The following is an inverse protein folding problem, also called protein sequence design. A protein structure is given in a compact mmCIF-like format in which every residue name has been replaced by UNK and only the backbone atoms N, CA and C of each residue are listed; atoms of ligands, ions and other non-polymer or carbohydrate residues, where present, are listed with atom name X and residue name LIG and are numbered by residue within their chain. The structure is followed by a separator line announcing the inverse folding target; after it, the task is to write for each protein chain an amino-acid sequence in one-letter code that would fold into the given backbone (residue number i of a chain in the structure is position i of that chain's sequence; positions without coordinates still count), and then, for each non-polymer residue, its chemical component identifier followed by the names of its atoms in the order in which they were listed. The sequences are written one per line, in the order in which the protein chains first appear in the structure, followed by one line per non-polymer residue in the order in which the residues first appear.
data_IF_507256757068
#
_entry.id   IF_507256757068
#
_cell.length_a   1.000
_cell.length_b   1.000
_cell.length_c   1.000
_cell.angle_alpha   90.00
_cell.angle_beta   90.00
_cell.angle_gamma   90.00
#
_symmetry.space_group_name_H-M   'P 1'
#
loop_
_entity.id
_entity.type
_entity.pdbx_description
1 polymer ?
#
# COMPACT_ATOMS: atom_id res chain seq x y z
N UNK A 1 32.04 -4.76 23.83
CA UNK A 1 32.25 -6.07 24.13
C UNK A 1 30.92 -5.68 25.45
N UNK A 2 29.95 -6.75 25.30
CA UNK A 2 28.44 -6.78 25.72
C UNK A 2 28.24 -8.14 25.70
N UNK A 3 28.37 -9.02 26.96
CA UNK A 3 28.09 -10.38 27.08
C UNK A 3 26.21 -10.52 26.71
N UNK A 4 25.88 -11.15 26.30
CA UNK A 4 24.77 -12.14 26.05
C UNK A 4 24.19 -13.05 26.79
N UNK A 5 23.47 -12.71 27.72
CA UNK A 5 23.02 -14.21 28.58
C UNK A 5 22.40 -15.06 27.92
N UNK A 6 22.43 -16.31 27.87
CA UNK A 6 21.88 -17.13 27.79
C UNK A 6 20.72 -17.67 28.71
N UNK A 7 19.21 -17.14 27.45
CA UNK A 7 18.00 -17.58 28.36
C UNK A 7 17.29 -18.99 27.78
N UNK A 8 17.08 -19.87 28.66
CA UNK A 8 16.63 -21.42 28.69
C UNK A 8 15.32 -21.32 27.81
N UNK A 9 15.32 -22.21 26.76
CA UNK A 9 14.40 -22.72 26.04
C UNK A 9 13.18 -24.01 27.12
N UNK A 10 12.14 -23.48 26.98
CA UNK A 10 11.51 -24.17 28.17
C UNK A 10 10.65 -25.33 27.21
N UNK A 11 10.70 -26.01 27.71
CA UNK A 11 9.97 -27.40 26.86
C UNK A 11 7.99 -27.35 27.31
N UNK A 12 7.68 -27.41 26.13
CA UNK A 12 6.11 -27.01 26.28
C UNK A 12 5.53 -28.57 25.78
N UNK A 13 5.19 -29.21 26.58
CA UNK A 13 4.41 -30.91 27.26
C UNK A 13 2.92 -30.67 26.28
N UNK A 14 3.16 -31.63 25.44
CA UNK A 14 1.81 -32.05 24.33
C UNK A 14 0.64 -32.61 25.48
N UNK A 15 -0.24 -31.71 25.31
CA UNK A 15 -1.26 -31.86 26.19
C UNK A 15 -2.25 -32.16 25.15
N UNK A 16 -3.17 -33.46 25.32
CA UNK A 16 -4.16 -33.97 24.88
C UNK A 16 -5.46 -33.27 24.04
N UNK A 17 -6.14 -33.87 22.83
CA UNK A 17 -7.18 -34.36 22.14
C UNK A 17 -8.49 -33.46 22.88
N UNK A 18 -9.79 -32.77 22.84
CA UNK A 18 -10.61 -32.84 23.08
C UNK A 18 -11.24 -33.26 21.67
N UNK A 19 -11.84 -34.31 22.04
CA UNK A 19 -13.37 -34.90 21.25
C UNK A 19 -14.23 -33.93 20.44
N UNK A 20 -14.37 -34.67 18.95
CA UNK A 20 -14.96 -34.05 17.96
C UNK A 20 -16.21 -33.32 18.33
N UNK A 21 -16.95 -32.21 18.19
CA UNK A 21 -18.22 -31.81 18.21
C UNK A 21 -18.32 -31.67 16.45
N UNK A 22 -18.94 -32.25 15.72
CA UNK A 22 -19.66 -32.01 14.38
C UNK A 22 -19.97 -30.76 14.32
N UNK A 23 -19.50 -30.18 12.97
CA UNK A 23 -19.97 -28.70 12.80
C UNK A 23 -21.41 -28.96 12.01
N UNK A 24 -22.62 -28.70 12.64
CA UNK A 24 -23.59 -28.43 11.99
C UNK A 24 -23.51 -27.27 10.41
N UNK A 25 -23.98 -28.06 9.34
CA UNK A 25 -23.60 -27.24 8.25
C UNK A 25 -24.92 -26.31 7.75
N UNK A 26 -24.11 -25.18 7.42
CA UNK A 26 -25.29 -23.98 7.15
C UNK A 26 -25.64 -24.47 5.35
N UNK A 27 -26.79 -24.97 4.74
CA UNK A 27 -26.63 -24.93 3.48
C UNK A 27 -27.27 -23.87 3.08
N UNK A 28 -26.43 -22.73 2.36
CA UNK A 28 -26.83 -21.93 1.61
C UNK A 28 -26.15 -22.09 0.29
N UNK A 29 -26.22 -22.08 -0.91
CA UNK A 29 -26.39 -22.10 -2.33
C UNK A 29 -24.81 -21.84 -2.91
N UNK A 30 -24.27 -21.26 -2.04
CA UNK A 30 -23.04 -20.35 -2.61
C UNK A 30 -21.64 -21.06 -1.93
N UNK A 31 -21.68 -22.31 -1.02
CA UNK A 31 -20.44 -22.97 -0.62
C UNK A 31 -20.44 -24.03 -1.82
N UNK A 32 -20.72 -24.10 -2.92
CA UNK A 32 -20.58 -25.01 -4.15
C UNK A 32 -19.25 -24.83 -5.11
N UNK A 33 -18.76 -23.48 -4.90
CA UNK A 33 -17.88 -22.96 -5.96
C UNK A 33 -16.62 -22.77 -5.51
N UNK A 34 -16.48 -23.18 -4.52
CA UNK A 34 -14.75 -22.81 -3.90
C UNK A 34 -14.39 -24.17 -3.49
N UNK A 35 -14.31 -25.21 -4.21
CA UNK A 35 -13.41 -26.27 -4.38
C UNK A 35 -12.24 -25.60 -4.81
N UNK A 36 -10.84 -25.40 -3.50
CA UNK A 36 -9.83 -25.65 -3.93
C UNK A 36 -9.03 -26.45 -4.31
N UNK A 37 -9.00 -26.45 -5.71
CA UNK A 37 -8.16 -27.23 -6.27
C UNK A 37 -6.75 -26.88 -5.90
N UNK A 38 -5.62 -27.89 -5.83
CA UNK A 38 -4.92 -27.92 -5.12
C UNK A 38 -3.81 -27.05 -6.48
N UNK A 39 -2.58 -26.67 -6.17
CA UNK A 39 -2.09 -26.09 -7.39
C UNK A 39 -1.15 -27.19 -8.34
N UNK A 40 -1.41 -27.27 -9.54
CA UNK A 40 -0.42 -28.54 -10.02
C UNK A 40 0.48 -27.88 -10.46
N UNK A 41 1.59 -27.97 -10.67
CA UNK A 41 2.52 -29.09 -10.78
C UNK A 41 3.53 -28.47 -11.99
N UNK A 42 4.90 -28.71 -12.00
CA UNK A 42 6.04 -28.54 -12.74
C UNK A 42 6.19 -29.61 -13.98
N UNK A 43 5.34 -30.00 -14.43
CA UNK A 43 5.17 -30.21 -15.66
C UNK A 43 4.22 -29.85 -16.92
N UNK A 44 4.41 -28.37 -17.70
CA UNK A 44 4.02 -28.42 -18.39
C UNK A 44 2.59 -27.33 -18.72
N UNK A 45 1.83 -27.33 -17.23
CA UNK A 45 0.21 -26.50 -17.53
C UNK A 45 0.94 -25.28 -17.20
N UNK A 46 -0.72 -24.36 -17.28
CA UNK A 46 -0.88 -23.10 -17.12
C UNK A 46 -0.01 -22.30 -15.70
N UNK A 47 0.56 -21.81 -15.35
CA UNK A 47 1.46 -20.87 -14.52
C UNK A 47 0.10 -20.00 -13.59
N UNK A 48 -0.86 -19.29 -14.48
CA UNK A 48 -2.05 -19.05 -13.86
C UNK A 48 -3.46 -19.68 -13.79
N UNK A 49 -4.06 -19.35 -12.85
CA UNK A 49 -5.24 -20.20 -12.66
C UNK A 49 -6.60 -19.86 -13.20
N UNK A 50 -7.85 -20.63 -13.48
CA UNK A 50 -8.79 -20.86 -14.17
C UNK A 50 -9.39 -18.90 -14.34
N UNK A 51 -9.07 -18.31 -12.95
CA UNK A 51 -10.14 -17.54 -12.30
C UNK A 51 -9.35 -16.45 -12.56
N UNK A 52 -7.62 -16.73 -13.02
CA UNK A 52 -7.00 -15.02 -13.40
C UNK A 52 -7.46 -14.51 -14.46
N UNK A 53 -7.41 -13.45 -14.07
CA UNK A 53 -8.47 -12.08 -14.99
C UNK A 53 -7.48 -11.93 -16.55
N UNK A 54 -8.39 -11.73 -17.21
CA UNK A 54 -8.57 -11.80 -19.00
C UNK A 54 -9.36 -10.53 -19.68
N UNK A 55 -9.89 -9.39 -19.83
CA UNK A 55 -10.52 -8.97 -20.49
C UNK A 55 -11.36 -9.90 -21.65
N UNK A 56 -11.04 -10.85 -22.17
CA UNK A 56 -11.53 -11.44 -23.38
C UNK A 56 -12.30 -12.07 -22.65
N UNK A 57 -12.29 -13.28 -21.85
CA UNK A 57 -12.46 -14.17 -21.46
C UNK A 57 -13.03 -14.56 -19.71
N UNK A 58 -13.93 -13.28 -19.42
CA UNK A 58 -14.72 -12.92 -18.50
C UNK A 58 -15.87 -13.86 -18.43
N UNK A 59 -16.19 -14.64 -17.46
CA UNK A 59 -17.37 -15.28 -17.04
C UNK A 59 -18.12 -14.41 -17.53
N UNK A 60 -19.46 -14.70 -17.93
CA UNK A 60 -21.43 -14.40 -17.52
C UNK A 60 -21.50 -14.23 -16.35
N UNK A 61 -21.99 -12.98 -16.29
CA UNK A 61 -21.99 -12.31 -14.48
C UNK A 61 -23.60 -12.76 -13.91
N UNK A 62 -23.97 -13.22 -13.11
CA UNK A 62 -25.72 -13.70 -12.26
C UNK A 62 -26.01 -12.45 -12.74
N UNK A 63 -27.29 -12.29 -13.33
CA UNK A 63 -27.98 -11.07 -13.92
C UNK A 63 -28.85 -10.96 -12.56
N UNK A 64 -29.14 -11.64 -11.93
CA UNK A 64 -30.47 -11.65 -10.60
C UNK A 64 -30.17 -11.34 -9.43
N UNK A 65 -28.75 -10.81 -9.29
CA UNK A 65 -28.37 -10.25 -7.79
C UNK A 65 -27.99 -8.89 -8.30
N UNK A 66 -28.97 -7.53 -7.19
CA UNK A 66 -29.22 -6.50 -7.77
C UNK A 66 -27.30 -6.01 -7.86
N UNK A 67 -27.08 -5.12 -8.47
CA UNK A 67 -25.65 -4.48 -8.47
C UNK A 67 -26.05 -3.19 -7.39
N UNK A 68 -24.86 -3.56 -6.12
CA UNK A 68 -25.06 -2.65 -5.25
C UNK A 68 -24.71 -0.97 -6.04
N UNK A 69 -25.31 -0.29 -6.17
CA UNK A 69 -24.81 1.34 -6.59
C UNK A 69 -24.16 2.16 -5.16
N UNK A 70 -23.02 2.09 -5.46
CA UNK A 70 -22.43 2.93 -4.25
C UNK A 70 -22.70 4.93 -4.66
N UNK A 71 -24.22 5.08 -3.80
CA UNK A 71 -24.76 6.35 -4.78
C UNK A 71 -24.28 7.64 -3.63
N UNK A 72 -23.46 7.47 -2.89
CA UNK A 72 -22.60 8.94 -2.29
C UNK A 72 -21.88 9.40 -2.50
N UNK A 73 -21.90 10.67 -3.44
CA UNK A 73 -20.18 11.47 -3.89
C UNK A 73 -19.58 10.40 -4.86
N UNK A 74 -20.12 9.39 -5.32
CA UNK A 74 -19.19 8.59 -6.03
C UNK A 74 -19.24 8.22 -7.78
N UNK A 75 -18.24 8.23 -8.57
CA UNK A 75 -19.15 8.43 -9.60
C UNK A 75 -18.04 6.86 -10.44
N UNK A 76 -18.68 5.63 -11.25
CA UNK A 76 -18.20 4.32 -11.23
C UNK A 76 -17.10 4.35 -12.26
N UNK A 77 -15.81 4.07 -11.88
CA UNK A 77 -14.88 3.99 -13.43
C UNK A 77 -15.08 2.88 -14.36
N UNK A 78 -14.79 3.19 -15.78
CA UNK A 78 -14.99 1.82 -16.50
C UNK A 78 -14.06 0.77 -16.20
N UNK A 79 -14.33 -0.56 -16.70
CA UNK A 79 -13.43 -1.47 -17.13
C UNK A 79 -13.12 -1.31 -18.85
N UNK A 80 -11.56 -1.82 -18.64
CA UNK A 80 -11.55 -1.93 -19.81
C UNK A 80 -10.46 -0.69 -20.37
N UNK A 81 -10.16 -1.08 -21.85
CA UNK A 81 -9.62 0.19 -22.49
C UNK A 81 -8.18 0.98 -21.74
N UNK A 82 -7.42 -0.05 -20.91
CA UNK A 82 -6.76 0.94 -19.74
C UNK A 82 -5.37 1.49 -20.47
N UNK A 83 -5.07 2.29 -19.75
CA UNK A 83 -3.59 3.21 -20.14
C UNK A 83 -2.38 3.24 -19.57
N UNK A 84 -1.27 2.87 -19.99
CA UNK A 84 0.35 2.42 -19.25
C UNK A 84 0.19 3.65 -18.52
N UNK A 85 -0.52 4.40 -17.31
CA UNK A 85 -0.33 4.94 -16.48
C UNK A 85 -0.52 4.14 -15.08
N UNK A 86 0.33 4.69 -13.84
CA UNK A 86 0.59 4.23 -12.20
C UNK A 86 0.20 5.51 -11.56
N UNK A 87 -0.47 4.82 -10.51
CA UNK A 87 -0.29 6.15 -9.13
C UNK A 87 1.48 6.35 -9.20
N UNK A 88 1.82 7.65 -8.48
CA UNK A 88 2.89 8.57 -9.35
C UNK A 88 3.49 7.90 -7.69
N UNK A 89 2.59 7.85 -6.51
CA UNK A 89 3.15 7.26 -5.24
C UNK A 89 4.36 5.70 -5.45
N UNK A 90 3.75 5.12 -6.25
CA UNK A 90 3.86 3.56 -6.80
C UNK A 90 5.48 3.90 -7.16
N UNK A 91 5.44 4.92 -8.45
CA UNK A 91 6.50 5.11 -8.48
C UNK A 91 7.50 5.80 -8.55
N UNK A 92 7.68 6.52 -7.07
CA UNK A 92 8.38 7.01 -6.42
C UNK A 92 9.13 6.53 -5.20
N UNK A 93 7.94 5.91 -4.21
CA UNK A 93 8.19 4.78 -3.55
C UNK A 93 9.47 4.06 -3.91
N UNK A 94 9.85 3.26 -5.12
CA UNK A 94 11.33 2.40 -5.08
C UNK A 94 12.07 3.58 -6.53
N UNK A 95 12.89 4.27 -5.81
CA UNK A 95 13.99 5.26 -6.81
C UNK A 95 15.06 4.13 -6.96
N UNK A 96 15.84 4.65 -8.02
CA UNK A 96 16.98 3.81 -8.58
C UNK A 96 18.13 3.32 -7.43
N UNK A 97 18.28 4.69 -6.43
CA UNK A 97 18.81 4.24 -5.32
C UNK A 97 18.43 3.88 -4.41
N UNK A 98 17.31 3.75 -4.04
CA UNK A 98 16.85 3.01 -2.80
C UNK A 98 16.61 1.51 -3.37
N UNK A 99 16.49 1.32 -4.35
CA UNK A 99 16.82 0.02 -4.48
C UNK A 99 18.32 -0.62 -4.76
N UNK A 100 18.93 0.10 -5.11
CA UNK A 100 20.49 -0.42 -5.30
C UNK A 100 20.84 -0.56 -3.61
N UNK A 101 20.63 1.12 -2.99
CA UNK A 101 20.76 0.39 -1.52
C UNK A 101 20.17 -0.84 -0.84
N UNK A 102 19.00 -1.46 -1.38
CA UNK A 102 18.16 -2.40 -0.25
C UNK A 102 18.83 -3.85 -1.34
N UNK A 103 19.44 -3.59 -2.32
CA UNK A 103 20.21 -5.17 -2.81
C UNK A 103 21.61 -4.94 -2.18
N UNK A 104 21.95 -3.74 -1.58
CA UNK A 104 23.75 -3.98 -0.97
C UNK A 104 23.67 -4.50 0.36
N UNK A 105 21.96 -4.43 0.80
CA UNK A 105 21.50 -4.88 1.81
C UNK A 105 21.53 -6.35 2.42
N UNK A 106 20.60 -6.67 0.94
CA UNK A 106 20.50 -8.17 0.55
C UNK A 106 21.47 -8.96 0.67
N UNK A 107 22.67 -8.96 -0.24
CA UNK A 107 23.88 -8.94 -0.70
C UNK A 107 24.27 -9.12 0.90
N UNK A 108 25.17 -8.35 2.15
CA UNK A 108 25.55 -8.16 2.81
C UNK A 108 24.94 -9.16 4.15
N UNK A 109 23.53 -9.48 3.88
CA UNK A 109 22.41 -10.26 4.99
C UNK A 109 23.22 -11.73 4.70
N UNK A 110 23.36 -12.22 2.97
CA UNK A 110 23.64 -13.06 2.64
C UNK A 110 24.99 -13.96 3.21
N UNK A 111 25.85 -12.86 2.90
CA UNK A 111 27.50 -12.61 3.27
C UNK A 111 27.56 -12.89 5.55
N UNK A 112 26.63 -12.01 6.03
CA UNK A 112 26.74 -12.36 7.03
C UNK A 112 25.72 -13.65 8.36
N UNK A 113 25.27 -14.12 6.90
CA UNK A 113 24.96 -15.66 7.44
C UNK A 113 24.06 -15.55 8.86
N UNK A 114 23.52 -14.47 8.88
CA UNK A 114 22.52 -14.26 10.05
C UNK A 114 21.09 -14.13 10.10
N UNK A 115 20.56 -15.34 10.37
CA UNK A 115 19.55 -15.56 9.93
C UNK A 115 17.92 -14.74 10.96
N UNK A 116 18.67 -13.53 12.03
CA UNK A 116 17.68 -12.98 11.97
C UNK A 116 16.71 -12.28 11.71
N UNK A 117 15.51 -12.34 11.34
CA UNK A 117 14.86 -11.31 10.47
C UNK A 117 14.95 -9.64 10.91
N UNK A 118 15.45 -8.95 10.08
CA UNK A 118 14.88 -7.57 10.44
C UNK A 118 13.86 -7.39 10.98
N UNK A 119 13.47 -6.13 11.43
CA UNK A 119 12.66 -5.86 12.83
C UNK A 119 11.29 -5.41 10.92
N UNK A 120 12.05 -4.94 10.20
CA UNK A 120 11.53 -4.32 8.65
C UNK A 120 10.82 -5.12 8.23
N UNK A 121 11.36 -6.35 8.00
CA UNK A 121 11.01 -8.09 7.12
C UNK A 121 9.96 -8.24 7.09
N UNK A 122 9.33 -8.33 8.95
CA UNK A 122 8.16 -8.72 9.08
C UNK A 122 6.89 -7.57 8.42
N UNK A 123 7.25 -6.46 7.97
CA UNK A 123 6.46 -5.66 7.52
C UNK A 123 6.22 -5.33 6.15
N UNK A 124 7.68 -6.30 5.08
CA UNK A 124 7.20 -6.45 3.62
C UNK A 124 6.48 -8.05 3.71
N UNK A 125 6.70 -8.58 4.56
CA UNK A 125 5.48 -9.89 4.40
C UNK A 125 4.46 -9.11 4.40
N UNK A 126 4.09 -8.42 5.03
CA UNK A 126 2.22 -8.07 5.24
C UNK A 126 1.72 -7.04 4.03
N UNK A 127 3.04 -6.15 3.59
CA UNK A 127 3.06 -5.18 2.49
C UNK A 127 3.52 -5.62 1.62
N UNK A 128 3.60 -6.64 1.25
CA UNK A 128 4.23 -7.42 -0.33
C UNK A 128 3.53 -7.30 -1.67
N UNK A 129 4.58 -6.73 -2.41
CA UNK A 129 4.12 -5.90 -3.77
C UNK A 129 4.41 -6.80 -4.57
N UNK A 130 4.36 -7.94 -5.50
CA UNK A 130 5.58 -8.63 -6.59
C UNK A 130 4.77 -8.82 -7.96
N UNK A 131 4.85 -9.84 -8.62
CA UNK A 131 4.72 -10.08 -9.58
C UNK A 131 3.36 -11.08 -8.77
N UNK A 132 2.74 -11.68 -8.38
CA UNK A 132 2.07 -12.90 -7.99
C UNK A 132 0.72 -11.80 -7.23
N UNK A 133 1.22 -10.93 -6.11
CA UNK A 133 0.61 -10.72 -5.04
C UNK A 133 0.96 -8.84 -4.65
N UNK A 134 -0.44 -8.17 -4.65
CA UNK A 134 -0.28 -6.65 -4.26
C UNK A 134 -1.24 -6.96 -2.83
N UNK A 135 -0.01 -6.74 -1.87
CA UNK A 135 -0.99 -6.54 -0.32
C UNK A 135 -0.47 -4.96 -0.37
N UNK A 136 -1.97 -4.62 1.16
CA UNK A 136 -2.10 -3.52 1.72
C UNK A 136 -1.74 -4.06 3.36
N UNK A 137 -0.88 -3.56 4.08
CA UNK A 137 -1.10 -3.63 5.14
C UNK A 137 -0.82 -1.96 6.47
N UNK A 138 -1.38 -1.34 6.74
CA UNK A 138 -1.68 -0.30 7.34
C UNK A 138 -1.06 -0.94 9.03
N UNK A 139 -0.07 0.30 9.24
CA UNK A 139 0.89 0.23 9.95
C UNK A 139 0.40 0.40 11.66
N UNK A 140 0.47 -0.38 12.11
CA UNK A 140 -0.04 0.12 13.96
C UNK A 140 -0.23 1.01 14.15
N UNK A 141 -1.44 1.37 14.61
CA UNK A 141 -1.58 2.87 15.54
C UNK A 141 -0.15 3.08 16.18
N UNK A 142 0.35 2.77 17.35
CA UNK A 142 0.99 2.29 17.87
C UNK A 142 2.53 3.05 17.40
N UNK A 143 2.78 2.60 16.02
CA UNK A 143 4.09 2.85 15.07
C UNK A 143 3.92 4.47 14.44
N UNK A 144 2.24 4.41 14.12
CA UNK A 144 1.73 5.50 13.31
C UNK A 144 1.95 6.90 14.31
N UNK A 145 1.69 6.63 15.81
CA UNK A 145 1.75 7.65 16.57
C UNK A 145 3.09 8.30 17.10
N UNK A 146 4.06 7.19 16.89
CA UNK A 146 5.49 7.93 16.87
C UNK A 146 6.25 8.55 15.72
N UNK A 147 5.39 8.30 14.86
CA UNK A 147 6.59 8.91 13.56
C UNK A 147 5.02 9.72 13.40
N UNK A 148 3.98 9.90 13.94
CA UNK A 148 3.39 11.46 13.98
C UNK A 148 4.42 12.66 14.56
N UNK A 149 4.12 12.04 16.05
CA UNK A 149 4.98 12.47 16.80
C UNK A 149 6.41 13.09 16.44
N UNK A 150 6.93 12.47 15.30
CA UNK A 150 8.50 12.57 14.88
C UNK A 150 8.12 13.68 14.18
N UNK A 151 7.46 13.98 13.37
CA UNK A 151 7.09 14.39 11.74
C UNK A 151 6.34 15.81 12.47
N UNK A 152 5.57 15.75 13.53
CA UNK A 152 5.33 17.17 14.03
C UNK A 152 6.22 18.03 15.08
N UNK A 153 7.63 17.14 15.41
CA UNK A 153 8.35 17.77 16.58
C UNK A 153 9.01 18.51 15.15
N UNK A 154 9.75 17.50 14.46
CA UNK A 154 10.45 18.21 13.22
C UNK A 154 9.95 19.02 12.42
N UNK A 155 8.83 19.14 12.28
CA UNK A 155 8.12 20.26 11.24
C UNK A 155 7.47 21.25 12.08
N UNK A 156 7.65 21.03 13.42
CA UNK A 156 7.16 22.29 13.91
C UNK A 156 8.57 22.98 14.57
N UNK A 157 9.31 22.28 14.70
CA UNK A 157 10.54 23.38 14.80
C UNK A 157 10.94 23.98 13.61
N UNK A 158 11.00 23.31 12.32
CA UNK A 158 11.88 23.97 11.36
C UNK A 158 10.88 25.13 10.47
N UNK A 159 9.19 25.21 11.03
CA UNK A 159 8.39 26.08 10.73
C UNK A 159 8.45 26.87 11.93
N UNK A 160 8.10 26.64 12.57
CA UNK A 160 8.14 28.13 13.99
C UNK A 160 9.41 28.57 14.07
N UNK A 161 10.95 28.35 13.55
CA UNK A 161 12.42 28.30 14.14
C UNK A 161 12.37 30.31 13.09
N UNK A 162 11.86 30.20 11.82
CA UNK A 162 12.08 31.78 11.01
C UNK A 162 11.34 32.57 11.65
N UNK A 163 9.49 32.23 12.19
CA UNK A 163 9.08 33.27 12.99
C UNK A 163 9.33 33.93 14.21
N UNK A 164 9.77 32.96 14.96
CA UNK A 164 9.77 33.49 16.22
C UNK A 164 11.81 34.16 16.04
N UNK A 165 12.37 33.88 15.46
CA UNK A 165 13.82 35.01 15.16
C UNK A 165 13.18 36.16 14.62
N UNK A 166 12.31 35.94 13.60
CA UNK A 166 11.67 37.46 13.36
C UNK A 166 11.03 37.89 14.01
N UNK A 167 10.37 37.29 14.89
CA UNK A 167 9.54 37.89 15.88
C UNK A 167 10.67 38.73 16.87
N UNK A 168 11.83 37.45 17.43
CA UNK A 168 12.62 38.15 18.52
C UNK A 168 13.30 39.85 17.74
N UNK A 169 14.33 39.78 16.58
CA UNK A 169 15.03 40.53 15.44
C UNK A 169 13.59 41.73 15.63
N UNK A 170 12.44 41.89 15.24
CA UNK A 170 11.04 42.81 15.37
C UNK A 170 10.85 43.67 16.56
N UNK A 171 10.81 42.38 17.55
CA UNK A 171 10.67 43.36 19.29
C UNK A 171 12.13 43.88 19.58
N UNK A 172 13.07 43.63 19.36
CA UNK A 172 14.56 44.47 19.30
C UNK A 172 14.43 45.75 18.97
N UNK A 173 13.97 45.94 17.95
CA UNK A 173 13.73 47.34 16.93
C UNK A 173 12.72 48.00 17.47
N UNK A 174 11.81 47.48 17.68
CA UNK A 174 10.66 48.20 18.55
C UNK A 174 10.35 48.48 19.95
N UNK A 175 11.15 47.81 20.53
CA UNK A 175 11.35 48.25 22.13
C UNK A 175 12.31 49.07 22.58
N UNK A 176 11.57 49.70 23.48
CA UNK A 176 12.18 50.89 24.08
C UNK A 176 13.24 50.55 25.58
N UNK A 177 13.55 48.90 25.29
CA UNK A 177 13.76 48.09 26.64
C UNK A 177 15.52 47.79 26.15
N UNK A 178 16.24 47.59 26.89
CA UNK A 178 17.46 46.93 26.21
C UNK A 178 17.52 45.91 25.75
N UNK A 179 18.35 45.07 24.51
CA UNK A 179 18.34 43.89 23.83
C UNK A 179 18.37 43.26 24.77
N UNK A 180 19.21 42.99 25.44
CA UNK A 180 19.40 41.73 26.64
C UNK A 180 18.49 41.54 27.36
N UNK A 181 17.43 42.51 28.10
CA UNK A 181 15.87 42.31 28.95
C UNK A 181 14.80 41.51 27.61
N UNK A 182 15.30 42.11 26.73
CA UNK A 182 14.13 41.30 25.93
C UNK A 182 13.97 39.89 25.13
N UNK A 183 15.51 39.43 25.01
CA UNK A 183 16.24 38.57 25.12
C UNK A 183 15.81 37.32 26.16
N UNK A 184 15.97 37.87 27.08
CA UNK A 184 15.51 36.67 28.80
C UNK A 184 14.31 36.41 28.80
N UNK A 185 13.75 37.53 28.65
CA UNK A 185 12.32 37.54 28.21
C UNK A 185 11.61 36.37 27.44
N UNK A 186 12.12 36.79 25.98
CA UNK A 186 11.58 35.77 24.81
C UNK A 186 12.73 34.22 25.36
N UNK A 187 13.63 33.89 25.67
CA UNK A 187 14.13 32.87 25.68
C UNK A 187 13.18 31.67 27.35
N UNK A 188 12.94 32.08 28.05
CA UNK A 188 12.36 32.11 29.16
C UNK A 188 10.20 31.67 28.43
N UNK A 189 10.49 32.22 27.84
CA UNK A 189 8.54 32.30 27.49
C UNK A 189 8.62 31.61 25.97
N UNK A 190 9.11 32.73 24.70
CA UNK A 190 8.69 32.11 23.38
C UNK A 190 9.34 31.05 22.96
N UNK A 191 10.99 31.19 23.47
CA UNK A 191 11.90 30.04 22.83
C UNK A 191 11.35 28.56 23.78
N UNK A 192 10.95 29.18 24.78
CA UNK A 192 11.08 28.07 25.45
C UNK A 192 9.65 26.84 24.68
N UNK A 193 8.85 27.58 24.97
CA UNK A 193 7.34 27.06 24.67
C UNK A 193 7.67 26.61 22.79
N UNK A 194 7.44 27.30 22.05
CA UNK A 194 7.10 27.37 20.26
C UNK A 194 8.71 26.84 20.13
N UNK A 195 9.60 26.43 20.56
CA UNK A 195 10.88 25.70 19.82
C UNK A 195 11.15 24.62 20.88
N UNK A 196 11.43 25.22 22.06
CA UNK A 196 11.31 24.09 23.04
C UNK A 196 10.97 23.06 22.81
N UNK A 197 9.40 23.26 23.21
CA UNK A 197 8.63 22.19 22.85
C UNK A 197 8.56 21.13 21.85
N UNK A 198 8.41 21.79 20.53
CA UNK A 198 8.61 20.53 19.36
C UNK A 198 10.35 20.33 19.26
N UNK A 199 11.09 20.53 19.99
CA UNK A 199 12.55 20.34 19.44
C UNK A 199 12.36 18.53 20.13
N UNK A 200 11.74 19.07 21.91
CA UNK A 200 11.84 17.70 22.90
C UNK A 200 10.87 16.61 22.53
N UNK A 201 10.04 17.09 21.43
CA UNK A 201 9.08 15.93 21.29
C UNK A 201 9.92 15.51 20.15
N UNK A 202 10.24 16.49 18.94
CA UNK A 202 11.48 15.82 18.06
C UNK A 202 12.67 14.65 18.51
N UNK A 203 13.48 15.21 19.63
CA UNK A 203 14.43 14.60 20.01
C UNK A 203 14.01 13.50 20.69
N UNK A 204 12.76 13.08 21.64
CA UNK A 204 12.18 12.25 22.42
C UNK A 204 11.82 10.75 20.99
N UNK A 205 10.95 11.45 20.34
CA UNK A 205 10.62 10.46 19.18
C UNK A 205 12.04 10.23 18.71
N UNK A 206 12.87 10.77 18.17
CA UNK A 206 14.00 10.52 17.54
C UNK A 206 14.48 9.33 18.26
N UNK A 207 15.18 9.45 19.74
CA UNK A 207 15.74 8.47 20.20
C UNK A 207 14.84 7.02 20.50
N UNK A 208 13.17 7.36 21.00
CA UNK A 208 13.02 5.76 20.93
C UNK A 208 12.96 5.38 19.73
N UNK A 209 12.49 5.98 18.52
CA UNK A 209 12.93 5.16 16.81
C UNK A 209 14.00 4.61 16.92
N UNK A 210 15.29 5.20 17.02
CA UNK A 210 16.10 4.50 16.72
C UNK A 210 16.76 3.87 18.06
N UNK A 211 17.06 4.05 19.48
CA UNK A 211 17.34 2.98 20.01
C UNK A 211 16.57 1.99 20.60
N UNK A 212 15.16 2.51 20.76
CA UNK A 212 14.13 1.72 21.46
C UNK A 212 12.94 1.40 20.20
N UNK A 213 13.16 0.12 19.49
CA UNK A 213 12.23 -0.34 17.99
C UNK A 213 11.28 -1.14 19.25
N UNK A 214 11.90 -2.21 20.17
CA UNK A 214 10.21 -2.38 21.05
C UNK A 214 9.01 -1.59 21.28
N UNK A 215 9.58 -0.47 21.72
CA UNK A 215 8.37 0.65 21.98
C UNK A 215 7.90 1.13 21.06
N UNK A 216 8.34 1.59 20.41
CA UNK A 216 7.66 2.16 18.82
C UNK A 216 6.79 1.46 18.47
N UNK A 217 8.15 -0.15 17.46
CA UNK A 217 7.65 -0.28 16.46
C UNK A 217 6.51 -1.91 17.28
N UNK A 218 4.98 -1.66 16.19
CA UNK A 218 4.32 -3.07 16.63
C UNK A 218 4.01 -3.47 14.99
N UNK A 219 4.27 -4.74 14.60
CA UNK A 219 4.39 -5.32 13.66
C UNK A 219 2.18 -5.23 13.01
N UNK A 220 1.71 -4.78 12.18
CA UNK A 220 0.87 -5.35 11.75
C UNK A 220 0.38 -6.10 11.67
N UNK A 221 -0.96 -6.46 11.72
CA UNK A 221 -1.78 -8.00 12.60
C UNK A 221 -1.91 -8.55 11.13
N UNK A 222 -1.43 -7.80 9.62
CA UNK A 222 -1.77 -8.60 8.75
C UNK A 222 -2.12 -7.56 7.67
N UNK A 223 -1.72 -8.10 6.39
CA UNK A 223 -2.60 -7.02 5.18
C UNK A 223 -4.21 -7.11 5.41
N UNK A 224 -4.62 -5.71 4.94
CA UNK A 224 -6.34 -5.82 4.47
C UNK A 224 -6.81 -6.27 3.59
N UNK A 225 -6.04 -6.21 2.53
CA UNK A 225 -6.62 -6.92 1.39
C UNK A 225 -5.14 -7.35 1.02
N UNK A 226 -5.57 -8.14 -0.55
CA UNK A 226 -4.92 -8.73 -1.17
C UNK A 226 -5.46 -8.91 -2.54
N UNK A 227 -4.53 -8.08 -3.60
CA UNK A 227 -4.86 -9.18 -4.92
C UNK A 227 -4.07 -9.67 -5.49
N UNK A 228 -4.51 -10.84 -6.19
CA UNK A 228 -3.54 -11.96 -6.82
C UNK A 228 -3.55 -11.97 -7.87
N UNK A 229 -2.79 -11.55 -9.03
CA UNK A 229 -2.44 -12.13 -10.51
C UNK A 229 -2.87 -13.45 -10.77
N UNK A 230 -1.94 -13.98 -10.00
CA UNK A 230 -2.44 -15.61 -10.61
C UNK A 230 -2.93 -16.73 -10.37
N UNK A 231 -3.83 -16.22 -9.29
CA UNK A 231 -5.17 -16.51 -9.29
C UNK A 231 -6.32 -15.72 -9.80
N UNK A 232 -6.26 -14.68 -10.06
CA UNK A 232 -7.63 -13.53 -10.47
C UNK A 232 -8.15 -13.38 -9.00
N UNK A 233 -7.81 -13.67 -7.81
CA UNK A 233 -8.76 -13.48 -6.67
C UNK A 233 -8.46 -11.73 -5.85
N UNK A 234 -9.23 -11.71 -5.13
CA UNK A 234 -9.30 -10.29 -4.37
C UNK A 234 -9.53 -10.79 -2.84
N UNK A 235 -8.72 -10.92 -1.91
CA UNK A 235 -9.46 -11.51 -0.70
C UNK A 235 -8.68 -10.15 0.42
N UNK A 236 -10.24 -9.72 1.23
CA UNK A 236 -10.15 -8.68 1.91
C UNK A 236 -10.05 -10.32 3.51
N UNK A 237 -9.26 -8.96 4.40
CA UNK A 237 -9.06 -9.67 5.74
C UNK A 237 -9.87 -8.84 6.90
N UNK A 238 -10.71 -9.77 7.47
CA UNK A 238 -11.23 -9.33 8.93
C UNK A 238 -10.76 -9.96 9.99
N UNK A 239 -10.13 -8.79 10.67
CA UNK A 239 -9.47 -9.16 12.33
C UNK A 239 -10.35 -9.08 13.18
N UNK A 240 -11.71 -8.27 13.09
CA UNK A 240 -12.79 -8.49 14.11
C UNK A 240 -12.30 -9.58 15.84
N UNK A 241 -12.22 -10.81 14.90
CA UNK A 241 -12.44 -11.61 15.84
C UNK A 241 -11.06 -12.16 16.37
N UNK A 242 -9.83 -11.98 15.53
CA UNK A 242 -8.43 -12.33 16.01
C UNK A 242 -8.31 -12.05 17.16
N UNK A 243 -8.56 -11.18 17.87
CA UNK A 243 -8.21 -10.71 19.14
C UNK A 243 -8.89 -11.74 20.57
N UNK A 244 -9.84 -12.27 20.35
CA UNK A 244 -11.07 -13.26 20.78
C UNK A 244 -10.61 -14.31 20.28
N UNK A 245 -10.47 -14.58 19.38
CA UNK A 245 -10.48 -16.33 19.09
C UNK A 245 -9.63 -16.94 18.32
N UNK A 246 -8.47 -15.99 17.57
CA UNK A 246 -7.73 -16.15 17.26
C UNK A 246 -7.71 -15.97 15.35
N UNK A 247 -8.99 -16.32 14.92
CA UNK A 247 -9.65 -16.40 13.80
C UNK A 247 -9.70 -14.95 12.90
N UNK A 248 -9.13 -15.23 11.47
CA UNK A 248 -8.88 -13.89 10.51
C UNK A 248 -9.57 -14.77 9.57
N UNK A 249 -11.51 -13.55 9.61
CA UNK A 249 -12.43 -13.71 8.53
C UNK A 249 -11.86 -13.58 7.12
N UNK A 250 -12.25 -14.01 6.57
CA UNK A 250 -11.33 -13.96 5.08
C UNK A 250 -12.61 -14.14 3.76
N UNK A 251 -12.64 -12.63 3.26
CA UNK A 251 -13.16 -13.10 2.19
C UNK A 251 -12.95 -12.95 0.96
N UNK A 252 -12.81 -14.06 -0.06
CA UNK A 252 -12.49 -13.97 -1.09
C UNK A 252 -13.63 -14.12 -2.51
N UNK A 253 -13.35 -13.34 -3.53
CA UNK A 253 -14.13 -13.41 -4.61
C UNK A 253 -13.28 -12.96 -6.08
N UNK A 254 -13.48 -13.27 -7.21
CA UNK A 254 -12.48 -12.77 -8.41
C UNK A 254 -12.48 -11.24 -8.77
N UNK A 255 -11.67 -10.86 -9.07
CA UNK A 255 -11.08 -9.54 -9.37
C UNK A 255 -11.91 -8.69 -10.14
N UNK A 256 -12.52 -9.57 -11.17
CA UNK A 256 -13.84 -8.72 -12.05
C UNK A 256 -15.51 -9.05 -11.47
N UNK A 257 -15.67 -9.51 -10.21
CA UNK A 257 -16.71 -9.35 -9.83
C UNK A 257 -17.05 -7.88 -9.00
N UNK A 258 -15.79 -7.32 -9.03
CA UNK A 258 -15.57 -5.72 -8.46
C UNK A 258 -15.96 -4.74 -9.07
N UNK A 259 -16.59 -3.55 -8.70
CA UNK A 259 -16.77 -2.64 -9.58
C UNK A 259 -15.73 -1.80 -8.75
N UNK A 260 -14.72 -0.61 -9.48
CA UNK A 260 -14.53 1.00 -9.17
C UNK A 260 -15.55 1.77 -8.99
N UNK A 261 -15.01 3.09 -8.02
CA UNK A 261 -15.84 3.92 -7.81
C UNK A 261 -14.48 4.59 -7.12
N UNK A 262 -14.71 6.05 -8.40
CA UNK A 262 -13.90 7.57 -7.88
C UNK A 262 -15.16 7.88 -6.53
N UNK A 263 -14.47 8.27 -5.14
CA UNK A 263 -15.01 8.97 -4.21
C UNK A 263 -14.52 10.13 -4.26
N UNK A 264 -15.54 11.17 -3.90
CA UNK A 264 -15.41 12.55 -3.62
C UNK A 264 -15.60 12.76 -2.33
N UNK A 265 -14.52 13.56 -1.79
CA UNK A 265 -14.91 14.34 -0.38
C UNK A 265 -14.42 15.57 -0.58
N UNK A 266 -15.35 16.63 0.17
CA UNK A 266 -15.19 17.91 0.43
C UNK A 266 -14.50 18.40 1.36
N UNK A 267 -13.37 18.62 1.28
CA UNK A 267 -12.31 19.61 2.27
C UNK A 267 -12.47 20.70 1.76
N UNK A 268 -12.18 22.06 3.31
CA UNK A 268 -12.16 22.94 3.14
C UNK A 268 -11.56 23.54 1.93
N UNK A 269 -10.35 22.99 1.53
CA UNK A 269 -9.67 23.75 0.49
C UNK A 269 -9.89 23.04 -0.91
N UNK A 270 -10.96 22.59 -0.76
CA UNK A 270 -11.59 21.87 -2.59
C UNK A 270 -12.08 20.39 -2.41
N UNK A 271 -12.85 19.40 -3.32
CA UNK A 271 -13.18 18.44 -2.84
C UNK A 271 -11.65 17.28 -3.61
N UNK A 272 -11.52 16.47 -3.14
CA UNK A 272 -10.45 15.78 -3.03
C UNK A 272 -11.43 14.35 -3.16
N UNK A 273 -10.48 13.37 -4.20
CA UNK A 273 -10.76 12.33 -5.10
C UNK A 273 -10.38 10.84 -4.49
N UNK A 274 -10.31 9.59 -4.30
CA UNK A 274 -10.05 8.80 -4.12
C UNK A 274 -10.59 7.24 -4.96
N UNK A 275 -10.02 6.21 -4.73
CA UNK A 275 -10.61 5.26 -5.44
C UNK A 275 -11.23 4.03 -3.96
N UNK A 276 -12.13 3.71 -4.28
CA UNK A 276 -13.05 2.48 -3.72
C UNK A 276 -13.21 0.85 -5.14
N UNK A 277 -12.70 -0.01 -4.49
CA UNK A 277 -13.29 -0.93 -4.80
C UNK A 277 -14.29 -1.68 -4.23
N UNK A 278 -15.67 -1.59 -5.07
CA UNK A 278 -16.80 -2.17 -3.96
C UNK A 278 -17.16 -4.07 -5.28
N UNK A 279 -17.09 -4.80 -3.83
CA UNK A 279 -18.00 -6.16 -4.55
C UNK A 279 -19.47 -5.89 -4.85
N UNK A 280 -19.53 -6.58 -6.07
CA UNK A 280 -20.65 -5.87 -6.66
C UNK A 280 -21.55 -6.96 -6.33
N UNK A 281 -21.85 -7.98 -5.38
CA UNK A 281 -22.94 -8.96 -4.38
C UNK A 281 -22.98 -8.58 -3.63
N UNK A 282 -22.38 -8.62 -2.71
CA UNK A 282 -21.87 -8.71 -1.47
C UNK A 282 -21.35 -6.94 -1.04
N UNK A 283 -21.47 -6.79 0.43
CA UNK A 283 -21.02 -5.97 1.15
C UNK A 283 -19.41 -5.44 1.60
N UNK A 284 -18.69 -6.00 0.61
CA UNK A 284 -17.07 -5.89 0.86
C UNK A 284 -16.63 -4.62 0.10
N UNK A 285 -16.15 -4.16 0.11
CA UNK A 285 -15.17 -2.94 -0.15
C UNK A 285 -13.52 -2.72 0.73
N UNK A 286 -13.05 -2.28 -0.72
CA UNK A 286 -11.13 -2.15 -0.44
C UNK A 286 -11.23 -0.25 -0.83
N UNK A 287 -10.63 0.44 0.06
CA UNK A 287 -10.53 1.60 0.07
C UNK A 287 -8.83 1.94 -0.16
N UNK A 288 -8.28 2.76 -1.13
CA UNK A 288 -6.95 2.53 -1.75
C UNK A 288 -6.67 4.23 -1.24
N UNK A 289 -7.02 4.63 -0.30
CA UNK A 289 -6.45 6.09 -0.04
C UNK A 289 -5.15 6.25 0.73
N UNK A 290 -5.33 4.96 1.19
CA UNK A 290 -3.47 4.86 1.67
C UNK A 290 -2.30 4.80 0.93
N UNK A 291 -2.85 4.10 -0.26
CA UNK A 291 -1.97 4.14 -1.45
C UNK A 291 -2.05 5.24 -2.35
N UNK A 292 -2.88 6.09 -2.36
CA UNK A 292 -3.37 7.68 -2.70
C UNK A 292 -3.77 8.45 -2.17
N UNK A 293 -2.54 9.73 -1.74
CA UNK A 293 -3.05 10.49 -0.99
C UNK A 293 -4.38 11.29 -1.15
N UNK A 294 -4.69 11.71 -0.23
CA UNK A 294 -6.38 12.61 -1.11
C UNK A 294 -5.89 13.82 -1.84
N UNK A 295 -6.22 13.80 -2.87
CA UNK A 295 -5.33 14.34 -3.71
C UNK A 295 -7.02 15.38 -4.78
N UNK A 296 -6.80 16.67 -5.19
CA UNK A 296 -7.28 17.98 -5.70
C UNK A 296 -7.74 16.90 -7.48
N UNK A 297 -6.45 16.07 -7.43
CA UNK A 297 -6.70 15.46 -9.18
C UNK A 297 -7.29 14.38 -9.50
N UNK A 298 -8.92 14.13 -10.39
CA UNK A 298 -9.44 13.21 -10.39
C UNK A 298 -8.87 12.22 -10.96
N UNK A 299 -7.59 12.16 -12.18
CA UNK A 299 -7.18 11.44 -12.92
C UNK A 299 -5.96 10.59 -12.08
N UNK A 300 -6.05 10.80 -10.92
CA UNK A 300 -4.96 10.18 -9.93
C UNK A 300 -5.97 8.89 -9.43
N UNK A 301 -6.94 8.80 -9.11
CA UNK A 301 -7.65 7.20 -8.83
C UNK A 301 -7.92 6.39 -10.22
N UNK A 302 -7.77 7.79 -11.45
CA UNK A 302 -8.40 6.87 -12.66
C UNK A 302 -6.80 6.06 -12.85
N UNK A 303 -5.80 6.94 -12.61
CA UNK A 303 -4.56 6.48 -13.26
C UNK A 303 -4.30 4.91 -11.75
N UNK A 304 -4.66 4.55 -10.81
CA UNK A 304 -4.43 3.80 -9.88
C UNK A 304 -5.11 2.92 -10.31
N UNK A 305 -6.71 3.08 -11.33
CA UNK A 305 -7.25 2.05 -11.53
C UNK A 305 -7.10 1.15 -12.68
N UNK A 306 -6.73 1.89 -13.56
CA UNK A 306 -5.86 1.52 -15.00
C UNK A 306 -4.60 0.71 -14.56
N UNK A 307 -3.83 0.61 -13.59
CA UNK A 307 -2.74 0.20 -12.86
C UNK A 307 -3.38 -1.08 -12.37
N UNK A 308 -4.22 -1.12 -11.28
CA UNK A 308 -4.83 -2.23 -11.24
C UNK A 308 -5.75 -3.28 -12.21
N UNK A 309 -6.33 -2.79 -13.10
CA UNK A 309 -6.50 -3.60 -14.16
C UNK A 309 -5.48 -4.08 -15.06
N UNK A 310 -3.98 -3.19 -15.23
CA UNK A 310 -3.31 -3.72 -15.98
C UNK A 310 -2.18 -5.10 -15.15
N UNK A 311 -2.34 -4.67 -13.57
CA UNK A 311 -1.52 -5.33 -13.22
C UNK A 311 -2.28 -7.26 -12.81
N UNK A 312 -3.39 -7.13 -12.66
CA UNK A 312 -4.27 -8.17 -12.64
C UNK A 312 -4.16 -8.85 -14.18
N UNK A 313 -4.32 -8.01 -15.02
CA UNK A 313 -4.70 -8.40 -16.78
C UNK A 313 -2.90 -9.81 -16.77
N UNK A 314 -3.54 -10.97 -17.01
CA UNK A 314 -2.10 -12.08 -17.38
C UNK A 314 -2.62 -12.36 -18.68
N UNK A 315 -2.95 -10.91 -19.79
CA UNK A 315 -2.85 -11.43 -21.53
C UNK A 315 -1.88 -10.40 -21.55
N UNK A 316 -1.24 -9.57 -20.97
CA UNK A 316 -0.09 -8.36 -21.20
C UNK A 316 0.92 -8.79 -19.77
N UNK A 317 1.99 -7.65 -19.81
CA UNK A 317 3.24 -7.58 -18.87
C UNK A 317 3.03 -6.88 -17.56
N UNK A 318 3.25 -6.99 -16.51
CA UNK A 318 3.27 -6.34 -15.22
C UNK A 318 3.29 -4.84 -15.96
N UNK A 319 3.16 -3.97 -14.87
CA UNK A 319 3.20 -2.67 -15.03
C UNK A 319 4.58 -2.19 -15.10
N UNK A 320 5.43 -1.48 -16.05
CA UNK A 320 6.96 -1.26 -16.10
C UNK A 320 6.99 -0.45 -14.92
N UNK A 321 7.24 -0.34 -13.88
CA UNK A 321 7.64 0.59 -12.72
C UNK A 321 8.53 0.13 -11.99
N UNK A 322 9.79 0.67 -11.71
CA UNK A 322 10.48 0.50 -10.80
C UNK A 322 9.93 -0.82 -9.38
N UNK A 323 9.15 -0.45 -8.94
CA UNK A 323 8.66 -1.38 -7.80
C UNK A 323 8.70 -3.06 -8.33
N UNK A 324 8.18 -3.07 -9.55
CA UNK A 324 8.07 -4.30 -10.19
C UNK A 324 9.54 -5.37 -10.90
N UNK A 325 10.63 -4.42 -10.85
CA UNK A 325 11.82 -4.39 -11.80
C UNK A 325 12.34 -6.07 -10.83
N UNK A 326 12.54 -6.10 -9.89
CA UNK A 326 12.91 -7.24 -9.40
C UNK A 326 12.27 -8.80 -9.63
N UNK A 327 10.78 -8.68 -9.94
CA UNK A 327 10.35 -9.33 -10.18
C UNK A 327 9.65 -9.74 -11.38
N UNK A 328 9.99 -8.74 -12.37
CA UNK A 328 9.36 -8.86 -13.86
C UNK A 328 9.91 -10.21 -14.31
N UNK A 329 11.17 -10.86 -13.95
CA UNK A 329 11.43 -12.27 -14.70
C UNK A 329 10.51 -13.40 -14.09
N UNK A 330 10.55 -13.46 -12.76
CA UNK A 330 9.32 -14.28 -12.40
C UNK A 330 8.10 -14.65 -12.96
N UNK A 331 7.34 -13.31 -13.72
CA UNK A 331 5.98 -13.14 -14.47
C UNK A 331 6.25 -14.15 -15.59
N UNK A 332 5.76 -15.38 -16.34
CA UNK A 332 5.93 -15.91 -17.32
C UNK A 332 5.62 -15.04 -18.59
N UNK A 333 4.40 -13.98 -18.91
CA UNK A 333 4.35 -13.68 -20.00
C UNK A 333 5.05 -12.22 -19.63
N UNK A 334 5.31 -11.44 -18.84
CA UNK A 334 6.38 -10.39 -18.43
C UNK A 334 7.29 -10.60 -18.86
N UNK A 335 8.15 -11.97 -19.06
CA UNK A 335 9.65 -12.40 -19.23
C UNK A 335 9.53 -12.89 -20.23
N UNK A 336 8.36 -13.47 -21.21
CA UNK A 336 8.54 -13.50 -22.18
C UNK A 336 8.59 -11.89 -23.33
N UNK A 337 7.75 -11.31 -23.34
CA UNK A 337 7.82 -10.09 -23.69
C UNK A 337 8.58 -8.81 -23.05
N UNK A 338 9.59 -9.46 -22.03
CA UNK A 338 10.46 -8.34 -22.06
C UNK A 338 11.74 -9.00 -23.09
N UNK A 339 11.83 -10.02 -23.29
CA UNK A 339 12.94 -10.67 -23.68
C UNK A 339 12.62 -10.84 -25.66
N UNK A 340 11.29 -10.47 -25.93
CA UNK A 340 10.96 -10.56 -27.33
C UNK A 340 11.68 -9.02 -27.27
N UNK A 341 11.54 -8.25 -26.67
CA UNK A 341 12.19 -6.51 -27.05
C UNK A 341 13.56 -6.03 -26.52
N UNK A 342 14.38 -7.65 -25.60
CA UNK A 342 15.20 -7.04 -25.48
C UNK A 342 15.85 -6.04 -24.27
N UNK A 343 14.48 -6.18 -23.52
CA UNK A 343 14.30 -4.96 -22.19
C UNK A 343 15.36 -5.94 -21.60
N UNK A 344 16.63 -4.23 -21.35
CA UNK A 344 17.47 -4.76 -19.99
C UNK A 344 16.69 -5.17 -19.22
N UNK A 345 17.11 -6.49 -18.27
CA UNK A 345 16.48 -6.96 -17.06
C UNK A 345 16.79 -5.84 -16.01
N UNK A 346 17.78 -4.93 -15.64
CA UNK A 346 18.27 -3.87 -14.87
C UNK A 346 17.59 -2.13 -15.42
N UNK A 347 16.87 -2.09 -16.25
CA UNK A 347 16.47 -1.06 -16.63
C UNK A 347 16.22 0.02 -15.56
N UNK A 348 15.34 -0.23 -14.34
CA UNK A 348 15.40 0.47 -13.50
C UNK A 348 16.15 1.07 -12.59
N UNK A 349 17.24 -0.39 -12.24
CA UNK A 349 18.15 -0.20 -11.12
C UNK A 349 19.78 0.26 -11.33
N UNK A 350 19.74 0.50 -13.16
CA UNK A 350 20.84 1.03 -13.63
C UNK A 350 20.29 2.62 -13.79
N UNK A 351 19.24 3.27 -13.77
CA UNK A 351 18.63 4.31 -14.32
C UNK A 351 20.02 5.50 -13.35
N UNK A 352 20.79 6.39 -14.43
CA UNK A 352 20.57 7.51 -13.65
C UNK A 352 19.37 8.40 -12.96
N UNK A 353 19.82 9.06 -11.83
CA UNK A 353 18.98 10.31 -11.80
C UNK A 353 17.79 11.31 -12.32
N UNK A 354 18.90 11.75 -13.09
CA UNK A 354 18.17 12.64 -14.24
C UNK A 354 17.23 11.88 -14.88
N UNK A 355 17.63 11.08 -15.40
CA UNK A 355 16.86 9.81 -16.32
C UNK A 355 15.78 9.52 -16.06
N UNK A 356 15.71 9.01 -14.83
CA UNK A 356 14.34 8.77 -14.00
C UNK A 356 13.40 9.69 -13.46
N UNK A 357 14.21 11.02 -13.29
CA UNK A 357 13.23 12.36 -12.98
C UNK A 357 12.44 12.36 -13.90
N UNK A 358 13.34 12.31 -15.20
CA UNK A 358 12.53 12.37 -16.89
C UNK A 358 11.45 11.64 -16.73
N UNK A 359 11.47 10.42 -16.44
CA UNK A 359 10.31 9.06 -17.00
C UNK A 359 9.40 8.91 -15.51
N UNK A 360 9.80 9.93 -14.79
CA UNK A 360 8.71 10.08 -13.74
C UNK A 360 7.95 11.62 -14.13
N UNK A 361 8.26 12.50 -14.80
CA UNK A 361 7.72 13.44 -15.34
C UNK A 361 6.94 13.09 -16.73
N UNK A 362 7.45 12.28 -17.32
CA UNK A 362 6.67 11.36 -18.32
C UNK A 362 5.63 10.59 -18.11
N UNK A 363 5.86 10.36 -16.92
CA UNK A 363 4.56 9.35 -16.15
C UNK A 363 3.18 10.11 -15.64
N UNK A 364 4.01 11.56 -15.00
CA UNK A 364 2.84 12.31 -15.01
C UNK A 364 2.18 13.30 -16.15
N UNK A 365 2.41 13.10 -16.84
CA UNK A 365 2.26 13.65 -18.46
C UNK A 365 0.95 12.64 -18.69
N UNK A 366 1.17 10.83 -18.22
CA UNK A 366 0.40 10.21 -18.75
C UNK A 366 -0.46 10.40 -17.85
N UNK A 367 -0.37 10.54 -16.85
CA UNK A 367 -1.70 10.53 -15.81
C UNK A 367 -2.40 11.80 -16.11
N UNK A 368 -1.86 13.17 -16.66
CA UNK A 368 -2.93 14.12 -16.66
C UNK A 368 -3.71 14.06 -17.84
N UNK A 369 -2.89 13.48 -18.70
CA UNK A 369 -3.76 13.40 -20.26
C UNK A 369 -4.64 12.14 -19.95
N UNK A 370 -5.08 11.55 -19.02
CA UNK A 370 -6.12 10.04 -18.94
C UNK A 370 -7.35 10.52 -18.83
N UNK A 371 -8.29 9.97 -19.77
CA UNK A 371 -9.38 10.37 -19.95
C UNK A 371 -10.02 8.99 -19.84
N UNK A 372 -10.36 8.78 -19.01
CA UNK A 372 -11.28 7.96 -18.52
C UNK A 372 -12.96 7.08 -18.71
N UNK A 373 -13.19 8.65 -18.60
CA UNK A 373 -14.73 8.64 -18.72
C UNK A 373 -15.38 8.77 -19.91
N UNK A 374 -14.30 8.73 -21.02
CA UNK A 374 -14.70 8.95 -22.49
C UNK A 374 -15.16 7.33 -22.76
N UNK A 375 -14.33 6.38 -21.80
CA UNK A 375 -14.00 4.86 -22.70
C UNK A 375 -15.28 4.14 -22.35
N UNK A 376 -15.60 3.27 -23.48
CA UNK A 376 -16.69 2.70 -22.96
C UNK A 376 -16.53 1.34 -21.94
N UNK A 377 -17.39 0.93 -20.72
CA UNK A 377 -17.48 -0.10 -20.25
C UNK A 377 -17.10 -1.19 -20.60
N UNK A 378 -16.45 -2.07 -20.54
CA UNK A 378 -16.09 -3.66 -20.68
C UNK A 378 -17.44 -4.18 -20.00
N UNK A 379 -17.22 -4.30 -19.21
CA UNK A 379 -18.12 -4.67 -17.96
C UNK A 379 -19.56 -5.20 -18.54
N UNK A 380 -19.84 -3.35 -19.32
CA UNK A 380 -21.27 -3.41 -19.39
C UNK A 380 -21.90 -4.48 -20.70
N UNK A 381 -20.77 -5.19 -21.19
CA UNK A 381 -21.20 -6.51 -21.82
C UNK A 381 -21.96 -8.01 -21.27
N UNK A 382 -21.31 -7.81 -19.94
CA UNK A 382 -21.26 -8.78 -18.86
C UNK A 382 -22.53 -8.67 -17.47
N UNK A 383 -22.33 -7.54 -17.16
CA UNK A 383 -23.32 -6.82 -16.69
C UNK A 383 -24.39 -6.15 -16.68
N UNK A 384 -25.29 -6.17 -16.15
CA UNK A 384 -26.37 -5.03 -15.92
C UNK A 384 -26.34 -3.91 -15.21
N UNK A 385 -26.18 -2.91 -15.83
CA UNK A 385 -26.58 -1.76 -14.61
C UNK A 385 -27.39 -0.96 -14.89
N UNK A 386 -28.38 -1.19 -15.38
CA UNK A 386 -29.65 -0.51 -15.46
C UNK A 386 -30.72 -0.30 -14.95
N UNK A 387 -30.51 -0.85 -13.76
CA UNK A 387 -31.39 -1.31 -12.35
C UNK A 387 -31.16 0.00 -11.16
#
# INVERSE_FOLDING_TARGET
MARLSKTRLNTVKTGQHPTSRKPTNPSGPMKKLIRYFPMVDLNGRSYYGSLAYRPDTIPEQIPSLRTRVYTSCSRRLPWGATQPATSMKLMEESTPENMRFWKEIAKEKHRSRTNTPAIFEEVDIHNKRDHERFRFSPLALRSQFWLMLLQLGKGGFIVLSPFVILAHLSLISVSHRPWQAVTVDLLSGAYLLYLGGPLLLWLISHIIINHFPRIWFRPPKGPEWELNRRTGLVTIFDYKRHRKEGVIDKFIAPFYEFDAYMITTSNRHGPTYGLLLQHRYEDHKINFHMLMNADDFQQRPCALWDFLQNYMDISGPIPDIPLFEPYRHLDPVTADYDQQRGRNPRYWIDMDDDTFKTEVDAMWQRVYAIDTFSRPNLMARYVDYSS
#
